data_IF_234411159779
#
_entry.id   IF_234411159779
#
_cell.length_a   1.000
_cell.length_b   1.000
_cell.length_c   1.000
_cell.angle_alpha   90.00
_cell.angle_beta   90.00
_cell.angle_gamma   90.00
#
_symmetry.space_group_name_H-M   'P 1'
#
loop_
_entity.id
_entity.type
_entity.pdbx_description
1 polymer ?
#
# COMPACT_ATOMS: atom_id res chain seq x y z
N UNK A 1 -3.46 6.24 30.95
CA UNK A 1 -4.36 5.46 30.47
C UNK A 1 -4.83 4.91 31.97
N UNK A 2 -4.61 4.26 32.35
CA UNK A 2 -4.81 3.85 33.56
C UNK A 2 -4.92 4.65 34.76
N UNK A 3 -3.73 5.63 35.18
CA UNK A 3 -3.45 6.14 36.47
C UNK A 3 -4.30 7.15 35.82
N UNK A 4 -4.82 7.83 35.01
CA UNK A 4 -5.74 8.84 34.80
C UNK A 4 -6.94 8.69 34.56
N UNK A 5 -7.74 7.14 35.04
CA UNK A 5 -8.84 6.72 35.23
C UNK A 5 -8.63 6.29 37.17
N UNK A 6 -7.86 6.31 37.58
CA UNK A 6 -7.56 6.04 39.16
C UNK A 6 -6.92 4.55 39.16
N UNK A 7 -7.06 4.18 38.09
CA UNK A 7 -6.58 2.39 38.50
C UNK A 7 -4.85 2.67 39.01
N UNK A 8 -4.33 2.29 39.77
CA UNK A 8 -2.84 2.33 40.32
C UNK A 8 -2.35 1.19 40.42
N UNK A 9 -1.19 0.86 39.14
CA UNK A 9 -0.65 -0.57 38.72
C UNK A 9 0.57 -0.04 39.84
N UNK A 10 1.03 -1.34 40.90
CA UNK A 10 1.82 -1.19 42.09
C UNK A 10 3.16 -1.96 41.14
N UNK A 11 3.42 -2.48 40.34
CA UNK A 11 4.22 -3.16 39.77
C UNK A 11 5.07 -2.16 38.67
N UNK A 12 6.16 -2.88 37.97
CA UNK A 12 7.07 -2.29 36.79
C UNK A 12 6.33 -2.56 35.27
N UNK A 13 6.49 -1.76 34.74
CA UNK A 13 6.27 -2.43 32.79
C UNK A 13 7.64 -3.32 32.24
N UNK A 14 7.46 -4.51 32.24
CA UNK A 14 8.59 -5.20 31.72
C UNK A 14 7.95 -5.64 30.18
N UNK A 15 8.82 -6.10 28.98
CA UNK A 15 8.61 -6.40 28.00
C UNK A 15 8.73 -8.25 28.41
N UNK A 16 7.61 -8.90 27.99
CA UNK A 16 7.93 -10.51 28.23
C UNK A 16 8.72 -11.30 27.36
N UNK A 17 9.45 -10.32 26.23
CA UNK A 17 10.85 -11.07 25.60
C UNK A 17 12.36 -10.78 26.39
N UNK A 18 12.00 -10.16 27.41
CA UNK A 18 12.82 -9.60 28.43
C UNK A 18 12.95 -10.51 29.16
N UNK A 19 12.26 -11.06 29.54
CA UNK A 19 11.64 -12.07 30.61
C UNK A 19 12.27 -13.68 30.21
N UNK A 20 13.07 -14.10 30.80
CA UNK A 20 14.15 -15.73 30.32
C UNK A 20 12.63 -16.61 30.80
N UNK A 21 12.35 -17.49 30.51
CA UNK A 21 11.33 -18.28 30.73
C UNK A 21 9.73 -18.11 31.06
N UNK A 22 9.71 -16.87 30.45
CA UNK A 22 7.86 -16.27 30.92
C UNK A 22 7.04 -17.67 30.21
N UNK A 23 6.39 -18.23 30.41
CA UNK A 23 5.10 -18.66 30.15
C UNK A 23 4.24 -18.23 31.00
N UNK A 24 3.12 -18.00 30.22
CA UNK A 24 1.26 -17.92 30.62
C UNK A 24 0.87 -19.19 31.59
N UNK A 25 1.50 -20.37 31.07
CA UNK A 25 1.09 -21.29 32.23
C UNK A 25 1.80 -21.21 33.79
N UNK A 26 1.65 -21.16 34.96
CA UNK A 26 -0.62 -21.93 35.29
C UNK A 26 -1.30 -20.48 35.16
N UNK A 27 -1.17 -19.39 34.53
CA UNK A 27 -1.93 -18.66 34.48
C UNK A 27 -3.66 -18.36 34.18
N UNK A 28 -4.08 -18.34 34.80
CA UNK A 28 -5.39 -18.08 34.39
C UNK A 28 -5.57 -17.01 33.51
N UNK A 29 -6.05 -16.67 32.31
CA UNK A 29 -5.61 -15.22 31.56
C UNK A 29 -7.27 -15.33 31.31
N UNK A 30 -7.57 -14.04 32.05
CA UNK A 30 -9.02 -13.22 31.67
C UNK A 30 -8.87 -12.17 30.88
N UNK A 31 -9.58 -11.81 29.65
CA UNK A 31 -9.95 -10.89 29.01
C UNK A 31 -10.52 -10.19 29.36
N UNK A 32 -9.80 -8.78 30.35
CA UNK A 32 -10.52 -7.55 31.16
C UNK A 32 -11.03 -6.60 30.06
N UNK A 33 -10.15 -6.35 28.82
CA UNK A 33 -11.13 -5.87 27.37
C UNK A 33 -10.79 -6.15 26.55
N UNK A 34 -11.91 -5.53 25.10
CA UNK A 34 -10.98 -5.98 23.82
C UNK A 34 -11.40 -4.76 23.21
N UNK A 35 -10.40 -4.08 22.26
CA UNK A 35 -10.82 -2.98 21.12
C UNK A 35 -10.57 -3.84 19.99
N UNK A 36 -11.82 -3.16 18.98
CA UNK A 36 -11.63 -3.56 17.38
C UNK A 36 -11.11 -2.01 16.67
N UNK A 37 -10.36 -2.92 15.67
CA UNK A 37 -9.47 -1.56 14.54
C UNK A 37 -10.87 -0.76 14.00
N UNK A 38 -10.42 -0.04 13.23
CA UNK A 38 -11.07 0.41 12.35
C UNK A 38 -11.04 -0.64 10.71
N UNK A 39 -12.16 -0.37 10.49
CA UNK A 39 -12.47 -1.21 8.78
C UNK A 39 -10.97 -1.71 8.19
N UNK A 40 -10.62 -2.25 7.28
CA UNK A 40 -9.83 -2.94 6.66
C UNK A 40 -9.64 -1.40 5.27
N UNK A 41 -10.56 -0.81 4.67
CA UNK A 41 -10.70 -0.32 3.81
C UNK A 41 -10.32 1.05 4.28
N UNK A 42 -10.52 1.90 5.40
CA UNK A 42 -10.08 2.48 6.19
C UNK A 42 -8.64 2.95 6.71
N UNK A 43 -7.91 1.47 6.85
CA UNK A 43 -6.43 1.28 6.66
C UNK A 43 -5.79 1.23 5.85
N UNK A 44 -6.62 0.84 4.70
CA UNK A 44 -5.90 0.94 3.51
C UNK A 44 -5.93 2.50 2.41
N UNK A 45 -6.84 3.17 3.13
CA UNK A 45 -7.18 4.58 2.74
C UNK A 45 -5.57 5.20 3.12
N UNK A 46 -5.21 5.06 4.54
CA UNK A 46 -4.43 5.52 5.03
C UNK A 46 -2.91 5.17 4.42
N UNK A 47 -3.10 3.98 4.00
CA UNK A 47 -1.62 3.11 3.14
C UNK A 47 -1.47 4.26 1.64
N UNK A 48 -3.11 4.20 1.49
CA UNK A 48 -2.61 4.73 -0.03
C UNK A 48 -2.96 6.09 -0.21
N UNK A 49 -3.49 7.17 0.75
CA UNK A 49 -3.60 8.93 0.51
C UNK A 49 -2.77 9.11 1.16
N UNK A 50 -2.16 8.52 2.39
CA UNK A 50 -0.83 9.13 3.00
C UNK A 50 0.18 8.32 2.73
N UNK A 51 0.61 7.11 2.00
CA UNK A 51 1.74 6.78 1.47
C UNK A 51 2.46 6.09 2.92
N UNK A 52 1.42 5.51 3.98
CA UNK A 52 1.80 4.99 5.06
C UNK A 52 2.65 3.51 5.26
N UNK A 53 4.48 3.71 5.40
CA UNK A 53 4.94 2.53 5.39
C UNK A 53 5.00 1.28 6.70
N UNK A 54 4.78 1.90 7.50
CA UNK A 54 4.20 1.07 8.99
C UNK A 54 3.15 0.28 8.71
N UNK A 55 1.72 0.65 7.76
CA UNK A 55 0.75 -0.12 7.68
C UNK A 55 0.90 -0.64 7.04
N UNK A 56 1.53 -0.26 5.66
CA UNK A 56 1.70 -1.30 4.83
C UNK A 56 2.80 -2.38 5.33
N UNK A 57 3.68 -2.05 6.09
CA UNK A 57 4.51 -3.37 6.21
C UNK A 57 3.78 -4.55 7.17
N UNK A 58 2.62 -3.73 8.05
CA UNK A 58 1.95 -4.46 8.65
C UNK A 58 1.23 -5.89 8.10
N UNK A 59 0.21 -4.82 7.22
CA UNK A 59 -0.30 -5.69 6.35
C UNK A 59 0.07 -6.54 5.54
N UNK A 60 1.28 -6.44 5.11
CA UNK A 60 1.95 -7.55 4.04
C UNK A 60 2.27 -8.44 5.12
N UNK A 61 2.91 -8.29 6.50
CA UNK A 61 3.18 -9.43 7.58
C UNK A 61 1.90 -10.05 7.78
N UNK A 62 0.37 -9.23 8.08
CA UNK A 62 -0.89 -9.91 8.53
C UNK A 62 -1.03 -10.72 7.78
N UNK A 63 -1.03 -10.58 6.21
CA UNK A 63 -1.41 -11.12 5.31
C UNK A 63 -0.62 -12.87 5.56
N UNK A 64 0.58 -12.81 5.74
CA UNK A 64 1.02 -14.00 6.08
C UNK A 64 0.99 -14.50 7.11
N UNK A 65 0.72 -13.71 8.48
CA UNK A 65 -0.29 -14.86 9.60
C UNK A 65 -1.45 -15.35 9.74
N UNK A 66 -1.93 -14.54 8.70
CA UNK A 66 -3.90 -15.27 8.45
C UNK A 66 -3.17 -16.43 7.51
N UNK A 67 -2.58 -16.94 6.68
CA UNK A 67 -2.15 -18.13 5.42
C UNK A 67 -1.27 -19.03 6.51
N UNK A 68 -0.04 -18.54 7.43
CA UNK A 68 0.84 -19.53 7.45
C UNK A 68 1.19 -19.67 9.35
N UNK A 69 -0.18 -18.40 9.93
CA UNK A 69 0.41 -18.29 11.53
C UNK A 69 1.69 -17.91 11.63
N UNK A 70 2.34 -17.63 11.22
CA UNK A 70 3.66 -16.31 11.47
C UNK A 70 3.67 -15.24 10.32
N UNK A 71 3.83 -13.88 11.01
CA UNK A 71 3.57 -12.95 10.59
C UNK A 71 5.25 -12.54 10.27
N UNK A 72 5.73 -12.96 9.47
CA UNK A 72 7.28 -12.81 9.30
C UNK A 72 7.78 -12.75 7.19
N UNK A 73 8.17 -11.35 7.24
CA UNK A 73 8.48 -10.45 6.08
C UNK A 73 8.61 -11.82 4.75
N UNK A 74 9.43 -13.03 4.89
CA UNK A 74 9.52 -13.72 4.26
C UNK A 74 8.52 -14.81 3.86
N UNK A 75 7.80 -14.93 5.15
CA UNK A 75 6.36 -15.55 4.66
C UNK A 75 5.26 -14.96 4.11
N UNK A 76 5.88 -13.39 4.06
CA UNK A 76 4.92 -12.57 3.45
C UNK A 76 5.58 -12.28 1.70
N UNK A 77 6.41 -12.18 1.98
CA UNK A 77 6.99 -12.20 0.10
C UNK A 77 6.59 -13.65 -0.64
N UNK A 78 6.57 -15.14 -0.14
CA UNK A 78 5.91 -15.98 0.18
C UNK A 78 4.57 -16.11 -0.55
N UNK A 79 3.49 -15.44 0.45
CA UNK A 79 2.21 -15.17 0.20
C UNK A 79 2.04 -14.45 -1.03
N UNK A 80 2.72 -13.48 -1.46
CA UNK A 80 2.90 -12.62 -2.72
C UNK A 80 2.69 -13.29 -3.97
N UNK A 81 3.99 -14.36 -3.86
CA UNK A 81 4.07 -14.90 -4.98
C UNK A 81 3.29 -15.67 -5.52
N UNK A 82 3.00 -16.42 -4.46
CA UNK A 82 2.27 -17.53 -4.67
C UNK A 82 0.63 -16.79 -5.58
N UNK A 83 0.05 -15.31 -4.71
CA UNK A 83 -0.53 -14.69 -5.65
C UNK A 83 -1.03 -14.18 -6.87
N UNK A 84 0.29 -13.45 -6.87
CA UNK A 84 0.92 -13.11 -8.29
C UNK A 84 1.13 -14.13 -9.28
N UNK A 85 1.44 -15.64 -9.05
CA UNK A 85 1.40 -16.49 -9.90
C UNK A 85 0.13 -17.02 -10.18
N UNK A 86 -0.83 -16.84 -9.04
CA UNK A 86 -2.20 -17.42 -9.53
C UNK A 86 -2.95 -15.94 -10.46
N UNK A 87 -2.57 -14.79 -10.43
CA UNK A 87 -3.00 -14.42 -11.92
C UNK A 87 -2.12 -14.56 -12.97
N UNK A 88 -1.74 -15.51 -13.08
CA UNK A 88 -0.23 -15.81 -14.92
C UNK A 88 0.53 -15.12 -15.00
N UNK A 89 1.08 -14.19 -13.51
CA UNK A 89 2.42 -13.15 -13.70
C UNK A 89 3.45 -14.26 -12.88
N UNK A 90 4.49 -14.16 -13.84
CA UNK A 90 5.41 -14.72 -13.40
C UNK A 90 6.29 -14.74 -12.04
N UNK A 91 6.25 -15.20 -10.69
CA UNK A 91 6.49 -14.56 -9.71
C UNK A 91 8.41 -14.53 -9.69
N UNK A 92 9.21 -14.94 -10.84
CA UNK A 92 10.27 -14.91 -10.72
C UNK A 92 10.66 -13.06 -11.14
N UNK A 93 9.79 -12.36 -11.63
CA UNK A 93 10.06 -11.25 -12.25
C UNK A 93 10.21 -10.37 -11.15
N UNK A 94 9.73 -10.93 -9.94
CA UNK A 94 9.33 -9.60 -8.71
C UNK A 94 10.00 -9.93 -7.38
N UNK A 95 10.40 -9.63 -6.78
CA UNK A 95 10.89 -9.49 -5.31
C UNK A 95 10.62 -8.56 -4.44
N UNK A 96 9.85 -8.86 -3.51
CA UNK A 96 9.05 -8.02 -2.64
C UNK A 96 9.30 -8.50 -0.96
N UNK A 97 10.32 -7.44 -0.56
CA UNK A 97 11.19 -7.56 0.12
C UNK A 97 10.41 -7.03 1.44
N UNK A 98 9.56 -5.98 1.47
CA UNK A 98 8.55 -5.50 2.35
C UNK A 98 7.25 -4.89 2.09
N UNK A 99 6.40 -4.85 2.56
CA UNK A 99 5.23 -4.27 2.21
C UNK A 99 5.24 -2.78 1.49
N UNK A 100 5.82 -1.94 2.07
CA UNK A 100 6.04 -0.54 1.79
C UNK A 100 6.82 0.01 0.69
N UNK A 101 7.60 -0.53 -0.20
CA UNK A 101 8.25 -0.33 -1.20
C UNK A 101 9.58 0.68 -0.43
N UNK A 102 10.02 0.73 0.23
CA UNK A 102 10.74 1.34 1.26
C UNK A 102 12.24 0.85 0.79
N UNK A 103 12.29 -0.98 0.44
CA UNK A 103 13.16 -1.44 0.42
C UNK A 103 14.00 -1.75 -0.99
N UNK A 104 14.94 -1.51 -1.45
CA UNK A 104 15.65 -1.67 -2.68
C UNK A 104 15.99 -2.77 -3.66
N UNK A 105 15.56 -3.57 -2.80
CA UNK A 105 15.83 -4.86 -2.91
C UNK A 105 14.18 -5.56 -3.84
N UNK A 106 12.69 -4.34 -3.29
CA UNK A 106 11.64 -4.23 -4.65
C UNK A 106 11.99 -4.00 -5.66
N UNK A 107 11.48 -5.07 -6.32
CA UNK A 107 11.58 -5.32 -8.08
C UNK A 107 9.98 -6.13 -8.59
N UNK A 108 9.48 -4.94 -9.65
CA UNK A 108 8.14 -5.15 -10.21
C UNK A 108 8.28 -4.36 -11.61
N UNK A 109 7.82 -5.26 -12.58
CA UNK A 109 7.81 -4.75 -13.58
C UNK A 109 6.33 -3.68 -13.91
N UNK A 110 6.36 -2.81 -14.63
CA UNK A 110 5.13 -2.03 -14.61
C UNK A 110 4.05 -2.32 -15.69
N UNK A 111 4.25 -3.86 -16.30
CA UNK A 111 3.52 -4.76 -17.17
C UNK A 111 2.45 -5.61 -16.05
N UNK A 112 3.78 -6.42 -14.79
CA UNK A 112 3.09 -7.01 -13.55
C UNK A 112 1.99 -5.65 -12.38
N UNK A 113 2.19 -4.63 -12.67
CA UNK A 113 1.67 -3.76 -11.75
C UNK A 113 0.19 -3.54 -12.70
N UNK A 114 -0.06 -3.44 -14.02
CA UNK A 114 -1.22 -3.28 -14.72
C UNK A 114 -1.57 -4.48 -14.81
N UNK A 115 -1.17 -6.03 -14.64
CA UNK A 115 -1.73 -6.76 -14.18
C UNK A 115 -2.54 -7.19 -13.15
N UNK A 116 -1.91 -6.81 -11.85
CA UNK A 116 -2.81 -6.35 -10.29
C UNK A 116 -3.62 -5.53 -10.76
N UNK A 117 -3.55 -4.33 -11.02
CA UNK A 117 -4.23 -3.01 -11.29
C UNK A 117 -5.91 -3.92 -12.04
N UNK A 118 -5.76 -4.94 -12.93
CA UNK A 118 -6.62 -5.24 -13.94
C UNK A 118 -6.89 -6.45 -13.23
N UNK A 119 -6.09 -7.00 -12.36
CA UNK A 119 -7.06 -8.02 -11.65
C UNK A 119 -7.74 -8.00 -10.41
N UNK A 120 -7.47 -6.81 -9.04
CA UNK A 120 -7.93 -6.58 -8.47
C UNK A 120 -9.32 -5.15 -8.90
N UNK A 121 -9.78 -4.64 -10.76
CA UNK A 121 -10.76 -4.67 -10.93
C UNK A 121 -12.08 -5.42 -10.83
N UNK A 122 -11.52 -6.48 -10.93
CA UNK A 122 -12.14 -8.00 -11.43
C UNK A 122 -12.83 -8.46 -10.14
N UNK A 123 -11.82 -7.69 -8.94
CA UNK A 123 -12.57 -8.20 -7.53
C UNK A 123 -13.91 -8.02 -6.73
N UNK A 124 -14.47 -8.69 -5.96
CA UNK A 124 -15.49 -7.71 -4.99
C UNK A 124 -15.51 -6.60 -3.94
N UNK A 125 -14.09 -6.54 -3.92
CA UNK A 125 -13.86 -5.22 -3.08
C UNK A 125 -12.71 -4.24 -4.21
N UNK A 126 -13.07 -4.13 -5.57
CA UNK A 126 -12.69 -3.39 -6.45
C UNK A 126 -12.91 -1.74 -5.91
N UNK A 127 -14.32 -1.56 -5.87
CA UNK A 127 -14.96 -0.15 -5.36
C UNK A 127 -14.11 0.19 -4.16
N UNK A 128 -13.90 -0.30 -3.55
CA UNK A 128 -13.93 -0.44 -1.64
C UNK A 128 -12.13 0.12 -1.98
N UNK A 129 -11.46 -1.06 -2.71
CA UNK A 129 -9.68 -0.27 -2.86
C UNK A 129 -9.63 1.24 -3.76
N UNK A 130 -10.25 0.87 -4.69
CA UNK A 130 -10.44 2.05 -5.67
C UNK A 130 -10.47 3.64 -5.16
N UNK A 131 -11.52 3.49 -4.15
CA UNK A 131 -11.71 4.45 -3.15
C UNK A 131 -10.80 5.22 -2.59
N UNK A 132 -9.64 4.27 -2.16
CA UNK A 132 -8.61 4.35 -1.25
C UNK A 132 -7.30 5.18 -2.01
N UNK A 133 -7.00 5.21 -2.97
CA UNK A 133 -6.60 5.55 -4.10
C UNK A 133 -6.15 7.41 -4.44
N UNK A 134 -4.84 7.96 -3.97
CA UNK A 134 -5.15 9.12 -4.28
C UNK A 134 -5.69 9.79 -5.36
N UNK A 135 -6.37 10.97 -5.52
CA UNK A 135 -7.13 11.63 -6.35
C UNK A 135 -6.73 12.57 -6.37
N UNK A 136 -6.23 12.80 -8.30
CA UNK A 136 -5.29 13.88 -8.64
C UNK A 136 -5.80 15.39 -8.50
N UNK A 137 -4.81 16.18 -8.17
CA UNK A 137 -5.52 17.50 -7.81
C UNK A 137 -6.43 18.04 -6.51
N UNK A 138 -6.88 16.45 -5.78
CA UNK A 138 -8.28 16.80 -4.63
C UNK A 138 -7.49 16.22 -3.43
N UNK A 139 -6.51 15.21 -2.59
CA UNK A 139 -6.34 14.86 -2.35
C UNK A 139 -5.43 13.64 -1.67
N UNK A 140 -4.87 13.40 -1.08
CA UNK A 140 -3.24 12.03 -0.92
C UNK A 140 -2.00 12.89 -0.88
N UNK A 141 -1.08 12.01 -1.54
CA UNK A 141 0.29 12.62 -2.20
C UNK A 141 0.31 13.15 -4.15
N UNK A 142 -1.72 13.36 -4.27
CA UNK A 142 -1.66 13.77 -5.51
C UNK A 142 -2.07 15.70 -5.10
N UNK A 143 -2.84 15.53 -3.82
CA UNK A 143 -3.24 16.91 -3.87
C UNK A 143 -3.09 17.87 -4.43
N UNK A 144 -1.57 17.75 -4.74
CA UNK A 144 -0.52 19.16 -5.69
C UNK A 144 -0.21 19.16 -6.87
N UNK A 145 -0.96 18.05 -7.70
CA UNK A 145 -0.23 17.63 -8.50
C UNK A 145 -1.72 17.68 -9.72
N UNK A 146 -1.02 18.02 -10.95
CA UNK A 146 -2.54 17.64 -12.29
C UNK A 146 -3.67 18.54 -11.62
N UNK A 147 -3.35 19.63 -10.96
CA UNK A 147 -4.60 20.44 -10.79
C UNK A 147 -4.66 21.78 -12.06
N UNK A 148 -5.93 21.95 -12.40
CA UNK A 148 -6.52 22.96 -13.34
C UNK A 148 -6.25 22.23 -14.66
N UNK A 149 -5.66 20.66 -14.27
CA UNK A 149 -5.60 20.21 -16.27
C UNK A 149 -6.94 18.98 -16.27
N UNK A 150 -6.92 18.26 -17.01
CA UNK A 150 -8.18 17.34 -17.62
C UNK A 150 -7.68 16.05 -16.37
N UNK A 151 -6.45 16.29 -15.87
CA UNK A 151 -6.24 14.67 -15.22
C UNK A 151 -6.67 15.45 -13.81
N UNK A 152 -6.88 16.34 -13.52
CA UNK A 152 -7.31 16.67 -12.49
C UNK A 152 -8.92 15.45 -11.64
N UNK A 153 -9.11 15.09 -10.88
CA UNK A 153 -10.50 14.20 -10.25
C UNK A 153 -10.17 12.81 -11.33
N UNK A 154 -10.24 13.12 -12.72
CA UNK A 154 -10.06 11.87 -13.47
C UNK A 154 -8.85 10.92 -13.16
N UNK A 155 -7.98 11.27 -12.41
CA UNK A 155 -6.69 10.36 -12.58
C UNK A 155 -6.78 10.00 -10.70
N UNK A 156 -7.11 8.30 -10.45
CA UNK A 156 -6.78 7.76 -9.18
C UNK A 156 -5.41 6.72 -9.54
N UNK A 157 -4.47 7.74 -8.70
CA UNK A 157 -3.40 6.42 -8.72
C UNK A 157 -2.45 6.63 -7.16
N UNK A 158 -1.73 5.56 -7.17
CA UNK A 158 -0.49 5.37 -5.99
C UNK A 158 0.55 5.97 -6.23
N UNK A 159 1.17 6.63 -5.49
CA UNK A 159 2.97 7.22 -5.69
C UNK A 159 3.91 6.39 -5.15
N UNK A 160 4.56 6.25 -5.44
CA UNK A 160 6.31 5.92 -5.20
C UNK A 160 6.92 6.71 -5.18
N UNK A 161 7.92 7.06 -3.98
CA UNK A 161 9.20 7.48 -4.08
C UNK A 161 10.18 7.47 -3.23
N UNK A 162 11.35 6.36 -3.69
CA UNK A 162 12.41 6.16 -3.11
C UNK A 162 13.61 7.13 -3.85
N UNK A 163 15.26 7.39 -3.00
CA UNK A 163 16.26 7.98 -3.81
C UNK A 163 16.10 7.50 -4.78
N UNK A 164 16.21 8.83 -5.92
CA UNK A 164 16.31 8.53 -7.73
C UNK A 164 15.60 7.77 -7.95
N UNK A 165 14.27 7.09 -7.29
CA UNK A 165 12.96 6.07 -7.66
C UNK A 165 12.23 6.93 -7.85
N UNK A 166 11.06 6.94 -8.83
CA UNK A 166 9.94 7.58 -8.80
C UNK A 166 8.87 6.86 -9.87
N UNK A 167 7.32 6.65 -8.91
CA UNK A 167 6.61 5.84 -9.74
C UNK A 167 5.11 6.14 -9.49
N UNK A 168 4.22 5.99 -9.91
CA UNK A 168 2.90 6.42 -10.28
C UNK A 168 2.16 5.37 -11.20
N UNK A 169 1.29 4.76 -10.60
CA UNK A 169 0.25 3.64 -11.12
C UNK A 169 -1.08 3.32 -10.26
N UNK A 170 -1.79 3.36 -11.12
CA UNK A 170 -3.74 3.52 -10.87
C UNK A 170 -4.44 3.64 -12.46
N UNK A 171 -5.63 4.19 -12.34
CA UNK A 171 -6.25 4.09 -13.30
C UNK A 171 -6.57 5.54 -13.57
N UNK A 172 -6.86 6.05 -14.61
CA UNK A 172 -6.99 7.26 -15.75
C UNK A 172 -8.56 7.54 -16.29
N UNK A 173 -9.73 7.93 -16.07
CA UNK A 173 -10.99 7.80 -17.06
C UNK A 173 -10.46 8.69 -18.11
N UNK A 174 -10.99 7.99 -19.43
CA UNK A 174 -10.53 8.81 -20.55
C UNK A 174 -11.74 9.87 -20.70
N UNK A 175 -11.60 10.66 -22.18
CA UNK A 175 -13.05 12.35 -22.33
C UNK A 175 -14.02 11.42 -22.48
N UNK A 176 -14.02 9.88 -23.30
CA UNK A 176 -15.00 9.07 -23.81
C UNK A 176 -15.61 8.25 -23.01
N UNK A 177 -14.50 8.25 -21.50
CA UNK A 177 -15.11 7.34 -20.16
C UNK A 177 -14.61 6.54 -19.98
N UNK A 178 -13.88 6.26 -20.82
CA UNK A 178 -12.99 4.76 -21.00
C UNK A 178 -12.43 4.52 -19.20
N UNK A 179 -12.07 3.41 -18.68
CA UNK A 179 -11.23 3.46 -18.10
C UNK A 179 -9.57 2.83 -18.19
N UNK A 180 -8.66 3.24 -18.03
CA UNK A 180 -7.54 2.87 -18.62
C UNK A 180 -6.28 2.54 -17.25
N UNK A 181 -5.98 1.37 -17.03
CA UNK A 181 -5.10 0.97 -16.03
C UNK A 181 -4.14 1.35 -16.44
N UNK A 182 -2.94 2.15 -15.81
CA UNK A 182 -1.26 2.94 -16.01
C UNK A 182 -0.64 2.38 -15.01
N UNK A 183 1.45 2.09 -15.25
CA UNK A 183 2.10 2.14 -14.66
C UNK A 183 3.15 3.18 -15.09
N UNK A 184 3.82 3.64 -14.25
CA UNK A 184 4.99 4.54 -15.06
C UNK A 184 5.93 4.12 -13.77
N UNK A 185 7.34 3.85 -14.00
CA UNK A 185 8.59 3.70 -12.97
C UNK A 185 9.56 4.09 -13.94
N UNK A 186 10.23 5.11 -13.19
CA UNK A 186 11.62 6.02 -13.67
C UNK A 186 12.17 5.38 -12.27
N UNK A 187 13.75 4.83 -13.00
CA UNK A 187 14.47 4.53 -11.91
C UNK A 187 15.87 5.04 -12.57
N UNK A 188 16.59 5.40 -11.60
CA UNK A 188 17.95 5.94 -11.63
C UNK A 188 17.98 6.96 -12.19
N UNK A 189 17.25 8.25 -11.72
CA UNK A 189 16.86 9.34 -12.47
C UNK A 189 18.37 10.09 -11.86
N UNK A 190 18.60 11.06 -12.54
CA UNK A 190 19.88 12.32 -12.28
C UNK A 190 18.96 13.67 -11.94
N UNK A 191 17.59 14.12 -12.39
CA UNK A 191 17.05 15.34 -12.45
C UNK A 191 16.70 15.29 -11.14
N UNK A 192 16.09 16.66 -11.52
CA UNK A 192 15.20 16.92 -9.75
C UNK A 192 13.93 16.34 -9.95
N UNK A 193 13.38 15.44 -8.58
CA UNK A 193 12.06 14.89 -8.65
C UNK A 193 11.03 15.63 -9.42
N UNK A 194 10.94 16.91 -9.34
CA UNK A 194 10.00 17.61 -9.60
C UNK A 194 10.10 17.40 -11.63
N UNK A 195 11.22 16.90 -11.96
CA UNK A 195 11.29 16.72 -13.59
C UNK A 195 10.35 15.29 -13.70
N UNK A 196 11.03 14.51 -12.89
CA UNK A 196 9.74 13.11 -12.74
C UNK A 196 8.69 13.11 -12.93
N UNK A 197 8.38 13.98 -11.91
CA UNK A 197 6.39 14.44 -11.71
C UNK A 197 5.97 15.09 -12.83
N UNK A 198 6.87 15.51 -13.71
CA UNK A 198 5.90 16.84 -14.83
C UNK A 198 5.82 15.68 -15.68
N UNK A 199 6.93 14.25 -16.19
CA UNK A 199 6.30 13.85 -16.95
C UNK A 199 5.32 12.91 -16.93
N UNK A 200 5.35 12.42 -16.01
CA UNK A 200 4.08 11.33 -15.36
C UNK A 200 2.87 12.15 -15.23
N UNK A 201 2.66 13.68 -14.80
CA UNK A 201 1.63 14.18 -14.92
C UNK A 201 0.92 14.60 -16.43
N UNK A 202 2.03 14.91 -17.27
CA UNK A 202 2.08 15.03 -18.70
C UNK A 202 1.18 13.67 -19.49
N UNK A 203 1.77 12.67 -18.92
CA UNK A 203 1.16 11.14 -19.33
C UNK A 203 -0.20 10.92 -19.26
N UNK A 204 -0.18 11.46 -17.94
CA UNK A 204 -1.82 11.14 -17.37
C UNK A 204 -2.67 11.90 -18.18
N UNK A 205 -2.68 13.76 -17.94
CA UNK A 205 -2.84 14.52 -18.98
C UNK A 205 -3.45 14.27 -20.64
N UNK A 206 -3.16 13.28 -21.24
CA UNK A 206 -2.54 12.63 -22.49
C UNK A 206 -3.50 11.54 -22.57
N UNK A 207 -3.54 10.66 -21.40
CA UNK A 207 -4.19 9.70 -21.33
C UNK A 207 -5.54 10.04 -20.98
N UNK A 208 -6.17 11.07 -20.32
CA UNK A 208 -7.58 11.54 -19.75
C UNK A 208 -8.11 12.22 -21.28
N UNK A 209 -7.15 13.33 -21.72
CA UNK A 209 -7.57 13.63 -23.20
C UNK A 209 -7.15 12.80 -24.93
N UNK A 210 -7.22 11.29 -24.37
CA UNK A 210 -7.44 10.15 -25.77
C UNK A 210 -8.51 10.33 -25.60
N UNK A 211 -9.37 9.49 -26.62
CA UNK A 211 -10.41 9.28 -27.71
C UNK A 211 -10.13 8.07 -28.28
N UNK A 212 -11.07 7.31 -28.61
CA UNK A 212 -10.48 5.95 -29.05
C UNK A 212 -11.03 6.26 -30.66
#
# INVERSE_FOLDING_TARGET
VLQSRHIIVHGGVADIDEIPDFTYAPLEIYTLCATSSPPLQQIVTVVNKESNNLYAELLFRVNAAELTGEGTAANAEKAEKELFGAMGINPDHLSLADGSGLSRLNLITPRSMIELLGYMRRQTCSDSFYQTLPIAGVDGTLKGRMRGTAAAGNVRAKTGLVSRVRALSGYATTLDGEELAFSMIVNFYSVPTGSANQIQDLVCERMVNFKR
#
